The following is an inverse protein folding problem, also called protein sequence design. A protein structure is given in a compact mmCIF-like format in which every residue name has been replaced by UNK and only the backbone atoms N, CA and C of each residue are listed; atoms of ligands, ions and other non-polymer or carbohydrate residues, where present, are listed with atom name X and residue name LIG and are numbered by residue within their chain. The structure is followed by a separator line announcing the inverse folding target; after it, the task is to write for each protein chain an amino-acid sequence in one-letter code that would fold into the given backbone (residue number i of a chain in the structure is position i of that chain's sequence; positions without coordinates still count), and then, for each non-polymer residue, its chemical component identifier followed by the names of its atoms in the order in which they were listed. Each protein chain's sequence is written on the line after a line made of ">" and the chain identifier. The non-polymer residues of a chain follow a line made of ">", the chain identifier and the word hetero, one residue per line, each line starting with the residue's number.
data_IF_104852829922
#
_entry.id   IF_104852829922
#
_cell.length_a   1.000
_cell.length_b   1.000
_cell.length_c   1.000
_cell.angle_alpha   90.00
_cell.angle_beta   90.00
_cell.angle_gamma   90.00
#
_symmetry.space_group_name_H-M   'P 1'
#
loop_
_entity.id
_entity.type
_entity.pdbx_description
1 polymer ?
#
# COMPACT_ATOMS: atom_id res chain seq x y z
N UNK A 1 -10.96 -47.92 -15.35
CA UNK A 1 -10.75 -46.72 -16.95
C UNK A 1 -10.43 -45.99 -15.40
N UNK A 2 -8.98 -45.51 -15.89
CA UNK A 2 -8.59 -44.29 -15.18
C UNK A 2 -8.82 -43.00 -15.49
N UNK A 3 -9.06 -41.95 -15.17
CA UNK A 3 -8.97 -40.68 -15.95
C UNK A 3 -7.68 -39.93 -15.31
N UNK A 4 -7.20 -39.82 -16.81
CA UNK A 4 -5.56 -39.14 -16.42
C UNK A 4 -5.66 -37.52 -16.15
N UNK A 5 -5.02 -37.22 -14.87
CA UNK A 5 -5.06 -36.05 -14.42
C UNK A 5 -4.09 -35.27 -15.30
N UNK A 6 -4.29 -34.04 -15.78
CA UNK A 6 -3.43 -33.34 -16.80
C UNK A 6 -2.50 -32.40 -15.64
N UNK A 7 -1.19 -32.41 -15.80
CA UNK A 7 -0.45 -32.05 -14.72
C UNK A 7 -0.35 -30.10 -14.98
N UNK A 8 -0.63 -29.57 -13.54
CA UNK A 8 -0.46 -28.05 -13.90
C UNK A 8 0.60 -27.92 -14.16
N UNK A 9 0.82 -27.16 -14.93
CA UNK A 9 2.45 -26.40 -15.22
C UNK A 9 2.54 -25.00 -14.11
N UNK A 10 3.49 -25.19 -13.57
CA UNK A 10 3.51 -24.29 -12.34
C UNK A 10 4.90 -23.30 -12.85
N UNK A 11 5.05 -22.57 -13.97
CA UNK A 11 6.08 -21.62 -14.00
C UNK A 11 5.88 -20.61 -14.37
N UNK A 12 5.44 -19.60 -13.59
CA UNK A 12 5.09 -18.14 -13.52
C UNK A 12 6.09 -17.48 -13.65
N UNK A 13 6.80 -17.26 -14.65
CA UNK A 13 7.89 -16.35 -15.31
C UNK A 13 8.06 -14.49 -14.73
N UNK A 14 7.04 -14.11 -14.06
CA UNK A 14 6.52 -12.79 -13.56
C UNK A 14 5.21 -13.12 -12.93
N UNK A 15 5.06 -12.20 -11.88
CA UNK A 15 4.35 -11.79 -11.09
C UNK A 15 2.88 -11.49 -11.89
N UNK A 16 2.43 -10.39 -13.36
CA UNK A 16 1.71 -10.51 -13.60
C UNK A 16 1.20 -11.01 -14.44
N UNK A 17 1.77 -12.37 -14.76
CA UNK A 17 1.69 -13.73 -15.25
C UNK A 17 0.54 -14.61 -14.60
N UNK A 18 0.23 -14.05 -13.22
CA UNK A 18 -0.01 -14.63 -12.52
C UNK A 18 -1.41 -14.12 -11.91
N UNK A 19 -1.59 -12.59 -12.15
CA UNK A 19 -2.73 -11.56 -12.10
C UNK A 19 -3.41 -11.68 -13.41
N UNK A 20 -2.94 -12.48 -14.38
CA UNK A 20 -3.65 -12.11 -15.59
C UNK A 20 -5.39 -12.48 -15.62
N UNK A 21 -6.30 -11.90 -15.55
CA UNK A 21 -7.70 -12.05 -15.33
C UNK A 21 -7.93 -12.47 -14.10
N UNK A 22 -7.48 -11.60 -12.78
CA UNK A 22 -7.69 -11.60 -11.48
C UNK A 22 -8.88 -10.25 -11.59
N UNK A 23 -10.13 -10.58 -11.35
CA UNK A 23 -10.98 -9.47 -11.70
C UNK A 23 -11.00 -9.36 -9.91
N UNK A 24 -10.60 -8.35 -9.20
CA UNK A 24 -10.59 -8.43 -7.69
C UNK A 24 -12.02 -8.06 -7.36
N UNK A 25 -12.57 -8.59 -6.78
CA UNK A 25 -14.18 -8.40 -6.98
C UNK A 25 -14.36 -7.14 -5.76
N UNK A 26 -15.58 -6.61 -5.43
CA UNK A 26 -15.32 -5.34 -5.02
C UNK A 26 -15.13 -5.96 -3.05
N UNK A 27 -15.39 -7.13 -2.88
CA UNK A 27 -15.48 -7.84 -1.89
C UNK A 27 -13.96 -7.95 -1.90
N UNK A 28 -12.72 -8.50 -2.44
CA UNK A 28 -11.97 -8.52 -2.22
C UNK A 28 -11.19 -7.30 -2.26
N UNK A 29 -12.14 -5.92 -3.11
CA UNK A 29 -11.16 -4.54 -3.03
C UNK A 29 -11.30 -4.17 -1.32
N UNK A 30 -12.37 -4.17 -1.00
CA UNK A 30 -13.10 -3.94 0.23
C UNK A 30 -12.33 -4.59 1.84
N UNK A 31 -11.99 -5.52 1.85
CA UNK A 31 -11.22 -6.40 2.55
C UNK A 31 -9.53 -5.97 2.60
N UNK A 32 -9.15 -5.73 1.40
CA UNK A 32 -7.88 -4.88 1.26
C UNK A 32 -8.02 -3.66 1.77
N UNK A 33 -8.94 -2.69 1.32
CA UNK A 33 -9.32 -1.33 2.10
C UNK A 33 -9.55 -1.71 3.68
N UNK A 34 -10.46 -2.60 3.97
CA UNK A 34 -10.58 -2.71 5.56
C UNK A 34 -9.61 -3.09 6.29
N UNK A 35 -8.58 -3.29 5.92
CA UNK A 35 -6.99 -3.96 5.67
C UNK A 35 -6.23 -2.68 6.38
N UNK A 36 -5.95 -1.78 5.18
CA UNK A 36 -5.28 -0.33 5.09
C UNK A 36 -6.13 0.35 5.98
N UNK A 37 -7.03 0.51 6.45
CA UNK A 37 -7.87 1.30 7.46
C UNK A 37 -7.49 1.24 8.96
N UNK A 38 -7.31 -0.42 9.20
CA UNK A 38 -6.81 -0.82 10.25
C UNK A 38 -5.20 -0.49 10.54
N UNK A 39 -4.68 -0.64 9.62
CA UNK A 39 -2.95 -0.41 9.48
C UNK A 39 -2.55 1.18 9.82
N UNK A 40 -3.69 2.38 8.87
CA UNK A 40 -3.68 3.18 8.78
C UNK A 40 -4.16 4.17 10.00
N UNK A 41 -4.93 3.63 11.07
CA UNK A 41 -4.97 3.62 12.63
C UNK A 41 -4.01 3.69 13.88
N UNK A 42 -2.97 2.81 13.35
CA UNK A 42 -1.61 2.86 14.12
C UNK A 42 -0.40 3.69 13.87
N UNK A 43 -0.20 4.23 14.95
CA UNK A 43 1.24 4.87 15.17
C UNK A 43 2.27 4.39 14.06
N UNK A 44 2.43 3.41 13.52
CA UNK A 44 3.62 2.68 12.94
C UNK A 44 2.97 1.84 11.38
N UNK A 45 2.40 2.88 10.85
CA UNK A 45 2.18 2.33 9.63
C UNK A 45 3.32 2.02 8.54
N UNK A 46 3.78 2.94 8.72
CA UNK A 46 5.37 3.14 7.79
C UNK A 46 6.08 1.84 7.86
N UNK A 47 6.13 1.48 9.20
CA UNK A 47 6.90 0.21 9.78
C UNK A 47 6.00 -1.18 9.38
N UNK A 48 4.92 -0.95 9.84
CA UNK A 48 4.13 -2.45 9.40
C UNK A 48 3.70 -2.63 7.81
N UNK A 49 3.91 -1.59 7.13
CA UNK A 49 3.72 -1.95 5.13
C UNK A 49 5.46 -2.43 5.16
N UNK A 50 6.44 -1.81 5.42
CA UNK A 50 7.51 -2.14 5.14
C UNK A 50 7.84 -3.81 5.89
N UNK A 51 7.47 -4.08 7.06
CA UNK A 51 7.55 -5.31 7.49
C UNK A 51 6.84 -6.38 6.46
N UNK A 52 5.49 -6.02 5.92
CA UNK A 52 4.99 -6.63 5.32
C UNK A 52 5.55 -6.95 3.68
N UNK A 53 5.77 -5.93 3.54
CA UNK A 53 7.13 -5.69 2.17
C UNK A 53 8.20 -6.86 2.10
N UNK A 54 8.88 -7.21 3.45
CA UNK A 54 10.39 -7.68 4.05
C UNK A 54 11.25 -6.79 3.49
N UNK A 55 10.84 -5.51 3.24
CA UNK A 55 12.20 -4.88 2.78
C UNK A 55 12.66 -4.55 4.43
N UNK A 56 13.98 -4.34 4.61
CA UNK A 56 14.68 -3.96 5.84
C UNK A 56 15.05 -2.36 5.81
N UNK A 57 14.89 -2.05 7.23
CA UNK A 57 15.05 0.07 7.29
C UNK A 57 16.35 -0.06 6.56
N UNK A 58 17.54 -0.66 6.64
CA UNK A 58 18.94 -0.13 5.81
C UNK A 58 18.43 -0.17 4.22
N UNK A 59 17.80 -0.78 3.87
CA UNK A 59 17.02 -0.95 2.05
C UNK A 59 16.92 0.33 1.64
N UNK A 60 15.51 0.70 2.54
CA UNK A 60 14.97 2.09 2.43
C UNK A 60 15.65 3.22 2.52
N UNK A 61 16.55 2.85 3.75
CA UNK A 61 17.51 4.15 3.54
C UNK A 61 18.54 4.35 2.95
N UNK A 62 19.09 2.98 2.24
CA UNK A 62 20.43 3.64 1.08
C UNK A 62 19.25 4.22 -0.54
N UNK A 63 18.08 3.78 -0.80
CA UNK A 63 17.17 4.15 -1.75
C UNK A 63 16.78 5.62 -1.52
N UNK A 64 16.59 5.91 -0.32
CA UNK A 64 15.84 7.23 0.02
C UNK A 64 17.56 7.95 0.26
N UNK A 65 18.42 7.50 0.24
CA UNK A 65 20.17 8.65 0.50
C UNK A 65 19.96 8.89 1.72
N UNK A 66 19.52 8.26 3.05
CA UNK A 66 19.15 9.02 4.57
C UNK A 66 19.80 7.66 5.15
N UNK A 67 19.92 7.71 6.53
CA UNK A 67 20.69 7.00 7.65
C UNK A 67 19.49 5.78 8.17
N UNK A 68 19.51 5.26 8.39
CA UNK A 68 18.63 4.18 9.00
C UNK A 68 17.89 4.41 10.06
N UNK A 69 18.65 5.56 10.98
CA UNK A 69 18.14 5.72 11.95
C UNK A 69 17.06 7.05 11.45
N UNK A 70 17.19 7.63 10.34
CA UNK A 70 16.26 8.71 9.86
C UNK A 70 14.84 8.06 9.42
N UNK A 71 15.21 6.52 8.91
CA UNK A 71 13.88 5.67 8.64
C UNK A 71 13.22 5.29 9.94
N UNK A 72 13.98 5.07 11.13
CA UNK A 72 13.51 4.00 12.28
C UNK A 72 12.94 5.49 12.97
N UNK A 73 13.02 7.03 13.11
CA UNK A 73 12.64 7.91 13.76
C UNK A 73 11.22 8.46 12.49
N UNK A 74 11.23 8.08 11.88
CA UNK A 74 10.17 8.66 10.71
C UNK A 74 9.64 7.22 10.74
N UNK A 75 9.03 5.91 11.21
CA UNK A 75 8.37 5.04 11.32
C UNK A 75 7.98 5.13 12.91
N UNK A 76 8.82 5.87 13.12
CA UNK A 76 8.27 5.89 14.51
C UNK A 76 6.82 7.23 14.84
N UNK A 77 6.62 7.70 14.15
CA UNK A 77 5.37 8.95 13.93
C UNK A 77 4.67 8.35 13.39
N UNK A 78 3.14 9.19 13.98
CA UNK A 78 2.01 8.73 13.46
C UNK A 78 1.98 9.71 12.10
N UNK A 79 1.13 9.53 11.17
CA UNK A 79 1.63 9.32 9.28
C UNK A 79 0.90 11.00 9.08
N UNK A 80 -0.33 11.15 9.94
CA UNK A 80 -0.46 12.87 9.92
C UNK A 80 0.42 13.73 10.60
N UNK A 81 1.70 13.57 11.47
CA UNK A 81 2.48 14.38 11.43
C UNK A 81 3.56 14.90 10.01
N UNK A 82 3.14 13.34 9.27
CA UNK A 82 4.68 13.65 8.18
C UNK A 82 4.23 14.18 6.82
N UNK A 83 5.15 15.15 6.75
CA UNK A 83 4.62 15.38 5.13
C UNK A 83 4.70 14.54 4.02
N UNK A 84 3.28 14.65 2.90
CA UNK A 84 2.52 14.11 2.19
C UNK A 84 4.15 13.90 1.13
N UNK A 85 4.99 14.33 0.89
CA UNK A 85 6.04 14.25 -0.03
C UNK A 85 7.25 13.58 0.69
N UNK A 86 6.85 13.36 1.73
CA UNK A 86 7.89 12.14 2.73
C UNK A 86 7.55 10.95 2.39
N UNK A 87 5.81 10.85 2.79
CA UNK A 87 5.40 9.74 2.87
C UNK A 87 5.44 9.34 1.34
N UNK A 88 5.32 9.55 0.55
CA UNK A 88 5.36 9.74 -1.03
C UNK A 88 6.61 8.79 -1.70
N UNK A 89 7.63 9.38 -1.58
CA UNK A 89 9.29 8.78 -1.38
C UNK A 89 9.34 7.62 -0.81
N UNK A 90 8.73 7.88 0.60
CA UNK A 90 9.07 6.31 1.70
C UNK A 90 8.48 5.13 0.91
N UNK A 91 7.05 5.57 0.45
CA UNK A 91 5.97 4.38 -0.55
C UNK A 91 7.04 4.10 -1.87
N UNK A 92 6.94 5.28 -2.92
CA UNK A 92 8.24 4.62 -3.94
C UNK A 92 9.07 3.70 -3.54
N UNK A 93 10.09 4.10 -3.03
CA UNK A 93 11.59 3.42 -2.18
C UNK A 93 10.77 1.60 -1.63
N UNK A 94 9.67 1.47 -1.17
CA UNK A 94 8.97 0.08 -1.64
C UNK A 94 8.28 -0.65 -2.36
N UNK A 95 8.25 0.17 -3.70
CA UNK A 95 7.95 0.01 -4.96
C UNK A 95 6.07 -0.10 -5.35
N UNK A 96 5.73 1.47 -4.10
CA UNK A 96 4.52 1.45 -4.31
C UNK A 96 4.21 2.36 -4.88
N UNK A 97 2.94 2.82 -5.56
CA UNK A 97 2.24 4.33 -6.13
C UNK A 97 1.38 4.90 -4.81
N UNK A 98 1.91 6.18 -4.71
CA UNK A 98 0.78 6.88 -4.19
C UNK A 98 -0.33 7.70 -4.37
N UNK A 99 -1.45 7.52 -4.16
CA UNK A 99 -2.61 7.69 -4.99
C UNK A 99 -3.01 8.89 -3.68
N UNK A 100 -3.17 10.04 -4.13
CA UNK A 100 -4.00 10.85 -3.12
C UNK A 100 -5.22 11.41 -3.63
N UNK A 101 -6.31 10.88 -3.26
CA UNK A 101 -8.03 11.35 -3.75
C UNK A 101 -8.35 12.57 -2.70
N UNK A 102 -9.31 13.68 -3.57
CA UNK A 102 -10.40 14.30 -2.54
C UNK A 102 -11.80 14.68 -3.41
N UNK A 103 -12.35 14.54 -2.31
CA UNK A 103 -13.91 14.59 -2.41
C UNK A 103 -14.67 15.22 -1.95
N UNK A 104 -15.74 16.30 -2.45
CA UNK A 104 -16.47 17.21 -1.85
C UNK A 104 -16.93 16.83 -0.42
N UNK A 105 -16.83 17.03 0.43
CA UNK A 105 -17.34 16.80 1.29
C UNK A 105 -19.06 17.13 0.95
N UNK A 106 -19.76 16.12 1.38
CA UNK A 106 -21.92 16.57 0.82
C UNK A 106 -22.28 17.37 1.41
N UNK A 107 -21.99 18.44 -0.26
CA UNK A 107 -22.14 20.01 0.42
C UNK A 107 -23.94 19.87 0.40
N UNK A 108 -24.70 20.16 1.40
CA UNK A 108 -25.85 20.23 1.81
C UNK A 108 -26.07 21.36 1.70
N UNK A 109 -27.07 22.09 0.53
CA UNK A 109 -27.46 22.89 -0.42
C UNK A 109 -26.73 23.85 0.71
N UNK A 110 -26.43 24.80 0.31
CA UNK A 110 -26.31 26.05 1.23
C UNK A 110 -26.44 26.81 0.37
N UNK A 111 -27.78 27.28 0.18
CA UNK A 111 -28.22 28.89 -0.32
C UNK A 111 -27.27 29.60 -1.21
N UNK A 112 -28.47 28.83 -2.47
CA UNK A 112 -28.46 30.40 -3.51
C UNK A 112 -29.55 30.53 -3.44
N UNK A 113 -29.92 31.61 -2.52
CA UNK A 113 -31.35 32.45 -2.91
C UNK A 113 -30.52 34.22 -2.68
N UNK A 114 -31.09 34.68 -3.83
CA UNK A 114 -31.57 36.01 -4.03
C UNK A 114 -29.80 36.85 -4.15
#
# INVERSE_FOLDING_TARGET
>A
MAKASTPIDTRFDIVDDLLDGVDVSDDQMARINAHLARLLADDDVLRAIRIECGIAQKAVAADLGVTASAIAQLEARSLDTVQLGTVRRYFEALGYELTVSVAPLETSPRHNSS
#
